data_IF_468988525541
#
_entry.id   IF_468988525541
#
_cell.length_a   1.000
_cell.length_b   1.000
_cell.length_c   1.000
_cell.angle_alpha   90.00
_cell.angle_beta   90.00
_cell.angle_gamma   90.00
#
_symmetry.space_group_name_H-M   'P 1'
#
loop_
_entity.id
_entity.type
_entity.pdbx_description
1 polymer ?
#
# COMPACT_ATOMS: atom_id res chain seq x y z
N UNK A 1 7.83 -5.84 20.66
CA UNK A 1 6.77 -6.20 19.43
C UNK A 1 6.86 -7.39 18.78
N UNK A 2 5.62 -8.10 18.86
CA UNK A 2 5.77 -9.12 17.83
C UNK A 2 4.84 -8.96 16.48
N UNK A 3 5.21 -8.52 15.74
CA UNK A 3 4.45 -8.33 14.26
C UNK A 3 4.54 -6.72 14.15
N UNK A 4 4.62 -5.69 13.04
CA UNK A 4 4.87 -4.74 12.69
C UNK A 4 3.44 -4.42 11.76
N UNK A 5 2.74 -5.08 11.38
CA UNK A 5 1.55 -4.27 11.17
C UNK A 5 0.53 -3.64 11.97
N UNK A 6 -0.36 -2.72 11.48
CA UNK A 6 -0.60 -1.50 11.85
C UNK A 6 -0.83 -1.36 13.89
N UNK A 7 -1.00 -2.12 13.99
CA UNK A 7 -1.21 -2.64 15.92
C UNK A 7 0.44 -2.02 16.44
N UNK A 8 1.16 -3.07 16.01
CA UNK A 8 2.52 -3.46 16.31
C UNK A 8 3.77 -2.01 16.13
N UNK A 9 3.30 -1.76 15.24
CA UNK A 9 4.39 0.06 14.46
C UNK A 9 3.65 0.72 15.33
N UNK A 10 2.43 1.28 15.39
CA UNK A 10 1.99 2.04 16.01
C UNK A 10 2.61 1.85 17.95
N UNK A 11 2.64 0.88 18.65
CA UNK A 11 3.34 0.72 19.77
C UNK A 11 4.37 1.25 19.22
N UNK A 12 5.22 0.24 19.11
CA UNK A 12 6.04 0.15 19.06
C UNK A 12 6.64 1.93 18.87
N UNK A 13 6.21 2.22 17.75
CA UNK A 13 6.50 4.16 17.60
C UNK A 13 6.20 5.12 19.16
N UNK A 14 4.83 4.56 19.34
CA UNK A 14 4.79 5.39 20.97
C UNK A 14 5.57 4.91 21.91
N UNK A 15 6.10 3.44 22.21
CA UNK A 15 6.68 3.34 23.27
C UNK A 15 8.18 3.75 23.00
N UNK A 16 9.14 3.83 21.71
CA UNK A 16 9.98 4.71 21.70
C UNK A 16 9.59 6.26 21.95
N UNK A 17 9.42 6.77 21.06
CA UNK A 17 8.70 7.82 21.65
C UNK A 17 8.59 8.45 22.98
N UNK A 18 8.78 7.51 24.03
CA UNK A 18 8.51 7.67 25.38
C UNK A 18 9.75 6.88 26.07
N UNK A 19 10.74 7.29 25.29
CA UNK A 19 11.99 7.22 25.54
C UNK A 19 12.36 5.48 26.42
N UNK A 20 11.69 4.55 25.50
CA UNK A 20 11.73 3.02 26.39
C UNK A 20 12.38 2.35 25.24
N UNK A 21 13.50 1.04 25.26
CA UNK A 21 13.94 0.18 24.80
C UNK A 21 12.62 -0.47 23.95
N UNK A 22 12.68 -0.82 22.46
CA UNK A 22 11.53 -1.71 21.99
C UNK A 22 12.27 -2.11 21.18
N UNK A 23 12.09 -3.59 20.56
CA UNK A 23 12.33 -4.14 19.94
C UNK A 23 11.35 -4.77 18.84
N UNK A 24 11.25 -4.10 17.70
CA UNK A 24 10.20 -5.00 16.94
C UNK A 24 10.36 -6.20 15.62
N UNK A 25 9.85 -7.20 15.91
CA UNK A 25 10.07 -8.54 15.35
C UNK A 25 8.62 -8.71 13.68
N UNK A 26 8.85 -8.86 12.58
CA UNK A 26 8.41 -9.60 12.02
C UNK A 26 8.52 -10.98 10.97
N UNK A 27 7.66 -11.59 11.19
CA UNK A 27 8.14 -12.87 10.34
C UNK A 27 7.54 -12.76 8.76
N UNK A 28 7.82 -11.92 8.32
CA UNK A 28 7.05 -11.56 6.98
C UNK A 28 7.70 -10.42 5.94
N UNK A 29 6.90 -9.51 5.30
CA UNK A 29 7.35 -8.25 5.08
C UNK A 29 6.81 -7.07 5.73
N UNK A 30 7.60 -6.21 6.52
CA UNK A 30 7.49 -4.67 7.67
C UNK A 30 6.00 -3.80 6.86
N UNK A 31 5.37 -3.85 7.57
CA UNK A 31 4.11 -3.02 7.61
C UNK A 31 2.95 -3.66 7.85
N UNK A 32 3.07 -4.96 7.70
CA UNK A 32 2.15 -5.88 7.97
C UNK A 32 1.12 -6.15 6.75
N UNK A 33 -0.49 -6.80 6.93
CA UNK A 33 -1.08 -7.08 6.16
C UNK A 33 -1.51 -5.79 5.19
N UNK A 34 -1.72 -4.43 5.95
CA UNK A 34 -2.74 -3.28 5.20
C UNK A 34 -2.20 -2.93 3.95
N UNK A 35 -0.93 -2.54 3.68
CA UNK A 35 -0.14 -2.18 2.99
C UNK A 35 0.21 -3.06 1.55
N UNK A 36 0.59 -4.53 2.40
CA UNK A 36 1.21 -5.35 1.66
C UNK A 36 0.34 -6.12 0.25
N UNK A 37 -0.76 -6.78 1.62
CA UNK A 37 -1.73 -7.89 0.99
C UNK A 37 -3.39 -7.29 0.80
N UNK A 38 -3.26 -6.30 2.00
CA UNK A 38 -4.79 -5.70 2.27
C UNK A 38 -5.47 -4.56 1.21
N UNK A 39 -5.74 -3.43 2.26
CA UNK A 39 -6.73 -2.64 1.82
C UNK A 39 -5.73 -1.57 0.62
N UNK A 40 -4.40 -1.28 0.48
CA UNK A 40 -3.75 -0.68 -0.43
C UNK A 40 -3.48 -1.62 -1.93
N UNK A 41 -3.12 -3.04 -1.96
CA UNK A 41 -3.30 -3.26 -3.52
C UNK A 41 -4.96 -3.41 -3.84
N UNK A 42 -5.92 -3.89 -3.19
CA UNK A 42 -7.43 -4.03 -3.38
C UNK A 42 -7.85 -2.63 -3.87
N UNK A 43 -7.56 -1.52 -3.21
CA UNK A 43 -8.08 0.17 -3.25
C UNK A 43 -7.62 0.45 -4.48
N UNK A 44 -6.16 -0.02 -4.46
CA UNK A 44 -5.51 0.33 -5.95
C UNK A 44 -6.34 0.09 -7.35
N UNK A 45 -6.37 -1.33 -7.39
CA UNK A 45 -7.08 -2.21 -8.50
C UNK A 45 -8.07 -1.79 -8.97
N UNK A 46 -9.34 -1.50 -7.86
CA UNK A 46 -10.63 -0.98 -7.54
C UNK A 46 -10.68 0.15 -8.29
N UNK A 47 -9.69 1.10 -8.04
CA UNK A 47 -9.52 2.59 -8.32
C UNK A 47 -9.62 2.55 -10.31
N UNK A 48 -8.42 1.42 -10.75
CA UNK A 48 -8.52 1.38 -11.85
C UNK A 48 -9.75 0.39 -12.60
N UNK A 49 -10.21 -0.36 -11.94
CA UNK A 49 -11.55 -0.89 -12.62
C UNK A 49 -12.87 0.52 -12.66
N UNK A 50 -12.81 1.02 -11.76
CA UNK A 50 -13.70 2.18 -11.57
C UNK A 50 -13.29 3.55 -12.69
N UNK A 51 -12.30 4.14 -13.05
CA UNK A 51 -11.76 4.58 -13.83
C UNK A 51 -11.89 4.14 -15.74
N UNK A 52 -11.82 2.54 -16.02
CA UNK A 52 -11.94 1.99 -16.94
C UNK A 52 -13.54 2.49 -16.95
N UNK A 53 -14.51 1.92 -15.58
CA UNK A 53 -15.72 1.97 -16.48
C UNK A 53 -16.26 3.08 -16.38
N UNK A 54 -15.84 4.45 -15.83
CA UNK A 54 -16.11 5.42 -16.16
C UNK A 54 -15.82 5.82 -17.56
N UNK A 55 -14.73 5.77 -17.90
CA UNK A 55 -14.25 6.18 -19.60
C UNK A 55 -15.19 5.22 -20.66
N UNK A 56 -15.33 4.06 -20.12
CA UNK A 56 -16.52 3.08 -21.31
C UNK A 56 -18.13 4.01 -21.23
N UNK A 57 -18.20 4.72 -19.59
CA UNK A 57 -19.98 5.37 -19.86
C UNK A 57 -19.54 6.90 -20.58
N UNK A 58 -18.29 7.27 -21.28
CA UNK A 58 -18.09 8.57 -21.04
C UNK A 58 -18.49 9.02 -22.60
N UNK A 59 -19.21 8.12 -23.51
CA UNK A 59 -19.92 8.23 -24.39
C UNK A 59 -21.35 9.06 -24.35
N UNK A 60 -22.04 8.87 -23.26
CA UNK A 60 -22.86 10.30 -22.75
C UNK A 60 -22.63 10.97 -22.20
N UNK A 61 -20.95 11.87 -22.72
CA UNK A 61 -20.55 13.14 -22.66
C UNK A 61 -19.88 13.47 -23.28
N UNK A 62 -20.47 12.75 -24.57
CA UNK A 62 -19.63 12.84 -26.28
C UNK A 62 -18.52 12.95 -26.28
N UNK A 63 -17.80 11.79 -25.48
CA UNK A 63 -16.49 11.44 -25.88
C UNK A 63 -16.38 9.77 -26.60
N UNK A 64 -15.75 10.00 -27.45
CA UNK A 64 -15.53 8.77 -28.19
C UNK A 64 -14.59 7.53 -27.75
N UNK A 65 -15.15 6.72 -26.64
CA UNK A 65 -14.94 5.83 -26.27
C UNK A 65 -14.43 4.40 -26.66
N UNK A 66 -14.76 4.03 -28.13
CA UNK A 66 -15.35 3.08 -29.22
C UNK A 66 -13.68 2.16 -28.69
N UNK A 67 -12.62 2.68 -28.95
CA UNK A 67 -11.18 1.93 -28.11
C UNK A 67 -10.62 2.39 -26.98
N UNK A 68 -10.85 1.46 -26.08
CA UNK A 68 -10.58 1.78 -24.56
C UNK A 68 -10.15 -0.13 -24.26
N UNK A 69 -8.82 0.03 -24.28
CA UNK A 69 -8.16 -1.22 -23.93
C UNK A 69 -7.49 -1.16 -22.41
N UNK A 70 -7.18 -2.27 -22.03
CA UNK A 70 -6.61 -2.13 -20.59
C UNK A 70 -5.09 -3.31 -20.78
N UNK A 71 -4.22 -2.72 -20.28
CA UNK A 71 -2.60 -3.74 -19.97
C UNK A 71 -2.86 -3.81 -18.75
N UNK A 72 -2.67 -5.25 -18.32
CA UNK A 72 -2.81 -5.98 -17.01
C UNK A 72 -1.72 -6.22 -16.89
N UNK A 73 -0.40 -6.64 -17.24
CA UNK A 73 1.01 -6.24 -16.47
C UNK A 73 1.26 -5.09 -15.94
N UNK A 74 0.95 -3.63 -17.11
CA UNK A 74 0.85 -2.28 -16.45
C UNK A 74 0.36 -2.27 -15.13
N UNK A 75 -0.85 -2.54 -15.00
CA UNK A 75 -2.06 -2.41 -13.52
C UNK A 75 -0.63 -3.12 -12.42
N UNK A 76 -0.58 -3.97 -12.55
CA UNK A 76 -0.15 -4.96 -11.84
C UNK A 76 1.19 -4.36 -11.46
N UNK A 77 2.10 -3.56 -12.72
CA UNK A 77 3.32 -2.56 -11.75
C UNK A 77 2.74 -1.84 -11.49
N UNK A 78 2.02 -0.95 -11.26
CA UNK A 78 1.15 -0.04 -10.66
C UNK A 78 0.95 -0.12 -9.37
N UNK A 79 0.08 -1.04 -9.18
CA UNK A 79 -0.09 -1.83 -8.08
C UNK A 79 0.78 -1.61 -6.98
N UNK A 80 1.96 -2.51 -7.42
CA UNK A 80 3.32 -2.56 -7.12
C UNK A 80 4.53 -1.64 -6.32
N UNK A 81 3.91 -0.56 -7.88
CA UNK A 81 4.36 0.85 -7.22
C UNK A 81 3.69 1.63 -5.94
N UNK A 82 2.20 1.52 -6.13
CA UNK A 82 1.61 1.97 -4.59
C UNK A 82 1.89 1.71 -3.35
N UNK A 83 1.98 0.19 -3.45
CA UNK A 83 2.66 -0.62 -2.37
C UNK A 83 3.87 -0.25 -1.88
N UNK A 84 5.04 0.18 -2.86
CA UNK A 84 6.65 0.51 -2.51
C UNK A 84 6.14 1.69 -1.66
N UNK A 85 5.29 3.26 -2.48
CA UNK A 85 5.17 4.71 -2.02
C UNK A 85 4.36 4.09 -0.52
N UNK A 86 4.22 3.14 -0.14
CA UNK A 86 3.18 3.42 1.38
C UNK A 86 4.96 3.49 2.44
N UNK A 87 5.97 3.15 1.83
CA UNK A 87 7.42 2.24 2.68
C UNK A 87 7.10 1.28 3.15
N UNK A 88 6.33 0.26 2.46
CA UNK A 88 6.47 -0.68 2.92
C UNK A 88 7.88 -1.88 2.29
N UNK A 89 7.89 -0.88 1.38
CA UNK A 89 9.38 -2.01 1.27
C UNK A 89 10.78 -1.09 1.87
N UNK A 90 11.10 -0.17 2.87
CA UNK A 90 11.97 0.38 3.37
C UNK A 90 11.22 0.77 4.82
N UNK A 91 10.30 -0.08 5.48
CA UNK A 91 9.86 0.25 7.21
C UNK A 91 11.54 -0.37 7.88
N UNK A 92 11.84 -1.37 7.46
CA UNK A 92 12.43 -1.59 8.48
C UNK A 92 13.88 -1.06 8.46
N UNK A 93 14.64 0.02 7.70
CA UNK A 93 15.58 1.19 7.93
C UNK A 93 14.66 2.27 8.65
N UNK A 94 13.55 2.40 8.58
CA UNK A 94 12.86 3.31 9.20
C UNK A 94 12.96 2.95 11.17
N UNK A 95 12.52 1.92 11.17
CA UNK A 95 12.33 1.17 12.55
C UNK A 95 13.76 1.43 13.21
N UNK A 96 14.88 1.21 12.41
CA UNK A 96 15.82 1.18 12.72
C UNK A 96 16.47 2.90 12.80
N UNK A 97 16.20 3.87 12.42
CA UNK A 97 16.22 5.38 12.60
C UNK A 97 15.64 5.65 13.82
N UNK A 98 14.80 4.41 14.30
CA UNK A 98 13.92 5.53 15.36
C UNK A 98 14.48 4.97 16.81
N UNK A 99 15.59 4.06 16.48
CA UNK A 99 15.70 3.12 17.77
C UNK A 99 15.22 1.86 17.71
N UNK A 100 14.26 1.44 17.66
CA UNK A 100 13.34 0.21 17.46
C UNK A 100 13.74 -1.13 16.63
#
# INVERSE_FOLDING_TARGET
MLGSGAAGSTAALVAARADKKVGLIESDTFGGETPNWGDIPIKTLMGVAQLYNRIQRGHQFGLDTSRVDFDYPAIQHWKNTVVERTGAGDNEHYYNQQGI
#
